data_IF_124696455826
#
_entry.id   IF_124696455826
#
_cell.length_a   1.000
_cell.length_b   1.000
_cell.length_c   1.000
_cell.angle_alpha   90.00
_cell.angle_beta   90.00
_cell.angle_gamma   90.00
#
_symmetry.space_group_name_H-M   'P 1'
#
loop_
_entity.id
_entity.type
_entity.pdbx_description
1 polymer ?
#
# COMPACT_ATOMS: atom_id res chain seq x y z
N UNK A 1 7.21 6.93 0.20
CA UNK A 1 8.68 7.37 -0.23
C UNK A 1 8.93 8.08 0.64
N UNK A 2 10.58 7.86 1.20
CA UNK A 2 10.83 8.09 2.23
C UNK A 2 10.82 9.83 2.53
N UNK A 3 10.56 10.18 1.23
CA UNK A 3 10.84 12.19 1.30
C UNK A 3 9.33 12.45 1.26
N UNK A 4 8.52 11.78 1.99
CA UNK A 4 7.03 11.79 2.15
C UNK A 4 6.71 11.47 3.73
N UNK A 5 7.45 11.38 4.51
CA UNK A 5 7.48 11.33 5.75
C UNK A 5 6.04 9.66 5.86
N UNK A 6 5.66 8.74 4.93
CA UNK A 6 4.93 8.19 5.08
C UNK A 6 5.73 6.56 4.78
N UNK A 7 6.55 6.35 5.77
CA UNK A 7 7.47 4.71 5.99
C UNK A 7 7.02 3.73 6.81
N UNK A 8 6.30 2.66 6.74
CA UNK A 8 6.17 1.89 7.46
C UNK A 8 7.42 0.92 7.95
N UNK A 9 8.05 0.76 8.97
CA UNK A 9 9.25 -0.10 9.33
C UNK A 9 8.51 -1.06 10.03
N UNK A 10 9.60 -2.23 9.04
CA UNK A 10 9.16 -3.57 9.87
C UNK A 10 8.89 -4.31 11.25
N UNK A 11 9.80 -3.78 12.16
CA UNK A 11 10.23 -3.64 13.23
C UNK A 11 9.05 -3.34 13.94
N UNK A 12 8.33 -2.06 13.89
CA UNK A 12 7.41 -1.50 14.63
C UNK A 12 6.07 -1.93 14.19
N UNK A 13 5.99 -3.02 12.60
CA UNK A 13 5.05 -3.25 12.53
C UNK A 13 4.72 -5.01 13.61
N UNK A 14 6.06 -5.09 13.66
CA UNK A 14 6.30 -6.57 14.48
C UNK A 14 6.11 -6.11 15.65
N UNK A 15 6.77 -5.35 16.47
CA UNK A 15 5.96 -4.54 17.59
C UNK A 15 4.79 -4.26 17.77
N UNK A 16 3.67 -4.32 17.05
CA UNK A 16 2.30 -4.19 17.14
C UNK A 16 1.53 -5.01 16.71
N UNK A 17 1.50 -5.74 16.29
CA UNK A 17 1.11 -6.88 15.40
C UNK A 17 1.79 -8.14 15.42
N UNK A 18 3.33 -8.35 15.76
CA UNK A 18 4.21 -9.92 16.10
C UNK A 18 4.08 -10.13 14.60
N UNK A 19 5.38 -11.22 14.72
CA UNK A 19 6.26 -11.64 13.14
C UNK A 19 4.78 -12.36 12.79
N UNK A 20 4.29 -13.34 12.57
CA UNK A 20 3.24 -14.21 12.02
C UNK A 20 2.34 -13.53 11.17
N UNK A 21 1.23 -12.07 12.09
CA UNK A 21 0.54 -11.22 11.96
C UNK A 21 1.09 -10.48 10.47
N UNK A 22 2.58 -9.91 10.57
CA UNK A 22 2.73 -9.11 9.26
C UNK A 22 3.48 -9.98 8.79
N UNK A 23 3.71 -11.34 8.53
CA UNK A 23 4.17 -12.76 7.71
C UNK A 23 3.08 -12.69 7.02
N UNK A 24 1.93 -12.98 7.56
CA UNK A 24 0.58 -13.23 6.97
C UNK A 24 -0.01 -12.25 6.41
N UNK A 25 0.17 -11.25 7.01
CA UNK A 25 -0.05 -9.63 5.91
C UNK A 25 0.71 -9.72 4.58
N UNK A 26 2.03 -9.57 4.46
CA UNK A 26 3.02 -9.19 3.63
C UNK A 26 2.75 -10.24 2.55
N UNK A 27 2.23 -11.63 2.70
CA UNK A 27 2.16 -12.93 2.17
C UNK A 27 1.16 -12.83 1.33
N UNK A 28 0.16 -12.47 2.08
CA UNK A 28 -1.08 -12.53 1.44
C UNK A 28 -1.96 -11.20 0.64
N UNK A 29 -1.43 -10.10 0.69
CA UNK A 29 -2.11 -8.78 0.78
C UNK A 29 -1.06 -8.30 -0.48
N UNK A 30 0.25 -8.66 0.01
CA UNK A 30 0.81 -8.31 -1.84
C UNK A 30 1.31 -9.22 -2.72
N UNK A 31 0.92 -9.04 -3.46
CA UNK A 31 0.56 -9.80 -4.67
C UNK A 31 2.19 -9.66 -5.67
N UNK A 32 2.65 -10.76 -6.04
CA UNK A 32 4.13 -10.43 -6.83
C UNK A 32 4.22 -10.04 -8.14
N UNK A 33 3.01 -9.59 -8.50
CA UNK A 33 2.92 -9.32 -9.98
C UNK A 33 2.57 -7.22 -9.94
N UNK A 34 2.04 -7.13 -8.83
CA UNK A 34 1.48 -5.68 -8.28
C UNK A 34 1.79 -5.22 -7.54
N UNK A 35 1.58 -3.76 -7.40
CA UNK A 35 2.43 -2.98 -6.40
C UNK A 35 1.07 -3.31 -4.56
N UNK A 36 1.26 -3.41 -3.97
CA UNK A 36 0.32 -3.35 -2.82
C UNK A 36 0.32 -2.48 -1.94
N UNK A 37 -0.78 -2.27 -0.89
CA UNK A 37 -0.76 -0.97 -0.48
C UNK A 37 -0.59 -1.50 1.07
N UNK A 38 0.20 -1.00 1.54
CA UNK A 38 0.59 -1.44 3.30
C UNK A 38 -0.45 0.27 3.91
N UNK A 39 -1.04 -0.37 4.97
CA UNK A 39 -1.52 0.66 6.20
C UNK A 39 -1.76 0.54 6.90
N UNK A 40 -1.90 0.95 8.58
CA UNK A 40 -2.39 0.30 9.69
C UNK A 40 -3.77 0.38 9.61
N UNK A 41 -4.60 0.47 9.24
CA UNK A 41 -6.13 0.40 8.99
C UNK A 41 -6.27 -1.29 8.05
N UNK A 42 -5.63 -1.42 6.95
CA UNK A 42 -5.82 -2.69 6.44
C UNK A 42 -5.25 -3.53 7.66
N UNK A 43 -4.05 -3.44 8.20
CA UNK A 43 -3.45 -4.18 9.13
C UNK A 43 -4.11 -4.84 10.16
N UNK A 44 -4.84 -3.31 10.72
CA UNK A 44 -6.12 -4.13 11.65
C UNK A 44 -7.31 -4.69 11.76
N UNK A 45 -7.41 -4.48 9.58
CA UNK A 45 -8.95 -5.20 9.30
C UNK A 45 -8.41 -6.51 9.44
N UNK A 46 -7.33 -6.64 8.99
CA UNK A 46 -6.75 -8.22 8.61
C UNK A 46 -6.94 -9.38 10.16
N UNK A 47 -5.97 -8.05 10.80
CA UNK A 47 -5.74 -8.79 12.23
C UNK A 47 -7.10 -9.28 12.57
N UNK A 48 -8.19 -8.38 12.51
CA UNK A 48 -9.05 -8.27 13.48
C UNK A 48 -10.32 -10.12 12.27
N UNK A 49 -10.13 -9.23 11.35
CA UNK A 49 -11.34 -10.43 10.16
C UNK A 49 -11.04 -11.93 10.41
N UNK A 50 -9.58 -11.94 9.80
CA UNK A 50 -8.86 -13.18 9.38
C UNK A 50 -8.15 -13.88 10.54
N UNK A 51 -6.90 -12.95 10.91
CA UNK A 51 -6.53 -13.86 12.65
C UNK A 51 -7.39 -13.91 13.85
N UNK A 52 -7.79 -12.91 14.09
CA UNK A 52 -8.68 -13.37 15.49
C UNK A 52 -9.58 -13.65 15.49
N UNK A 53 -10.95 -13.22 14.29
CA UNK A 53 -12.58 -13.88 14.32
C UNK A 53 -12.08 -15.01 13.90
N UNK A 54 -11.76 -15.45 12.57
CA UNK A 54 -11.94 -16.79 11.94
C UNK A 54 -10.60 -17.96 12.54
N UNK A 55 -9.32 -17.18 12.55
CA UNK A 55 -8.54 -18.74 13.33
C UNK A 55 -8.72 -18.57 14.65
N UNK A 56 -8.35 -17.33 15.10
CA UNK A 56 -8.12 -17.15 17.05
C UNK A 56 -9.65 -17.63 17.60
N UNK A 57 -10.47 -17.55 16.92
CA UNK A 57 -11.64 -17.75 17.95
C UNK A 57 -12.03 -19.05 17.54
N UNK A 58 -11.74 -19.67 16.31
CA UNK A 58 -12.31 -20.96 15.91
C UNK A 58 -11.40 -21.92 16.82
N UNK A 59 -9.75 -22.12 17.08
CA UNK A 59 -9.28 -22.16 17.84
C UNK A 59 -9.67 -22.58 19.63
N UNK A 60 -9.70 -21.00 19.93
CA UNK A 60 -10.56 -20.83 21.14
C UNK A 60 -11.72 -21.43 21.60
N UNK A 61 -12.53 -21.41 20.89
CA UNK A 61 -13.89 -22.35 20.61
C UNK A 61 -13.98 -24.15 20.62
N UNK A 62 -13.12 -24.38 20.15
CA UNK A 62 -12.60 -25.73 19.86
C UNK A 62 -12.41 -26.03 21.44
N UNK A 63 -11.32 -25.88 21.69
CA UNK A 63 -10.21 -26.11 23.17
C UNK A 63 -11.28 -25.72 24.25
N UNK A 64 -12.15 -24.45 24.24
CA UNK A 64 -13.19 -24.04 25.15
C UNK A 64 -14.01 -25.54 25.37
N UNK A 65 -14.41 -25.67 24.26
CA UNK A 65 -15.63 -26.65 24.39
C UNK A 65 -15.24 -28.15 24.43
N UNK A 66 -14.21 -28.37 24.23
CA UNK A 66 -13.58 -29.40 24.76
C UNK A 66 -13.64 -29.75 26.18
N UNK A 67 -12.83 -29.09 26.95
CA UNK A 67 -12.08 -28.21 27.97
C UNK A 67 -13.56 -28.95 28.89
N UNK A 68 -15.20 -27.70 28.43
CA UNK A 68 -16.28 -27.73 28.92
C UNK A 68 -17.24 -29.47 29.09
N UNK A 69 -17.11 -29.85 27.82
CA UNK A 69 -18.04 -30.46 27.66
C UNK A 69 -17.48 -32.38 28.13
N UNK A 70 -15.80 -32.50 27.58
CA UNK A 70 -14.87 -33.72 28.16
C UNK A 70 -13.79 -33.11 28.89
N UNK A 71 -13.43 -32.33 29.40
CA UNK A 71 -12.57 -32.14 30.54
C UNK A 71 -11.46 -32.33 29.90
N UNK A 72 -11.56 -31.95 28.53
CA UNK A 72 -9.91 -31.51 27.59
C UNK A 72 -9.68 -32.88 26.87
N UNK A 73 -10.42 -34.23 26.82
CA UNK A 73 -9.65 -35.16 26.19
C UNK A 73 -10.98 -35.27 25.33
N UNK A 74 -10.66 -35.56 24.09
CA UNK A 74 -11.75 -36.41 22.96
C UNK A 74 -10.92 -37.67 21.93
N UNK A 75 -12.40 -38.36 21.40
CA UNK A 75 -11.37 -39.16 20.30
C UNK A 75 -12.52 -39.04 19.44
N UNK A 76 -12.47 -39.98 18.39
CA UNK A 76 -13.55 -40.34 17.48
C UNK A 76 -14.37 -41.41 18.09
N UNK A 77 -15.52 -40.89 18.09
CA UNK A 77 -16.73 -42.23 18.80
C UNK A 77 -17.39 -42.68 17.17
N UNK A 78 -16.93 -42.12 15.94
CA UNK A 78 -17.30 -43.00 14.45
C UNK A 78 -18.69 -42.53 14.28
N UNK A 79 -19.16 -41.44 15.23
CA UNK A 79 -20.63 -41.50 14.68
C UNK A 79 -20.74 -39.93 13.84
N UNK A 80 -20.78 -40.22 12.35
CA UNK A 80 -21.23 -39.63 11.47
C UNK A 80 -23.15 -38.70 11.76
N UNK A 81 -22.53 -37.55 10.75
CA UNK A 81 -23.73 -36.81 10.58
C UNK A 81 -23.41 -36.27 9.05
N UNK A 82 -24.80 -35.76 8.74
CA UNK A 82 -24.40 -35.38 7.07
C UNK A 82 -23.42 -34.50 6.65
N UNK A 83 -23.33 -33.89 7.74
CA UNK A 83 -22.45 -32.59 7.34
C UNK A 83 -20.89 -32.64 7.31
N UNK A 84 -20.45 -33.70 8.15
CA UNK A 84 -19.20 -34.58 8.06
C UNK A 84 -18.39 -34.26 7.20
N UNK A 85 -19.05 -35.24 5.94
CA UNK A 85 -18.47 -35.92 4.80
C UNK A 85 -17.77 -34.29 3.62
N UNK A 86 -18.66 -33.14 3.73
CA UNK A 86 -18.46 -31.92 3.76
C UNK A 86 -16.67 -31.53 4.19
N UNK A 87 -17.11 -31.21 5.68
CA UNK A 87 -16.11 -30.98 5.89
C UNK A 87 -14.39 -32.14 5.61
N UNK A 88 -14.37 -33.63 5.69
CA UNK A 88 -13.50 -33.83 5.45
C UNK A 88 -13.03 -33.93 4.11
N UNK A 89 -13.87 -33.83 2.99
CA UNK A 89 -13.67 -33.59 1.69
C UNK A 89 -12.83 -32.42 1.82
N UNK A 90 -13.09 -31.31 2.37
CA UNK A 90 -12.37 -30.11 2.38
C UNK A 90 -10.83 -30.52 2.90
N UNK A 91 -10.90 -30.84 3.87
CA UNK A 91 -9.47 -31.36 4.70
C UNK A 91 -8.31 -31.93 3.90
N UNK A 92 -8.82 -33.09 3.09
CA UNK A 92 -8.56 -33.96 1.88
C UNK A 92 -8.27 -33.21 0.48
N UNK A 93 -9.10 -32.14 0.97
CA UNK A 93 -8.54 -31.49 -0.98
C UNK A 93 -7.62 -29.94 -0.72
N UNK A 94 -7.57 -29.47 0.24
CA UNK A 94 -6.99 -27.95 1.14
C UNK A 94 -5.27 -28.52 0.72
N UNK A 95 -4.48 -29.37 0.96
CA UNK A 95 -3.31 -30.00 1.06
C UNK A 95 -3.04 -29.67 -0.73
N UNK A 96 -3.58 -30.77 -1.78
CA UNK A 96 -3.25 -30.59 -3.00
C UNK A 96 -3.58 -29.32 -3.33
N UNK A 97 -4.55 -28.34 -3.28
CA UNK A 97 -4.65 -27.09 -3.48
C UNK A 97 -3.56 -26.03 -2.96
N UNK A 98 -3.72 -26.06 -2.01
CA UNK A 98 -2.31 -25.01 -1.85
C UNK A 98 -0.53 -25.78 -2.24
N UNK A 99 -0.58 -27.14 -2.76
CA UNK A 99 0.37 -27.06 -3.61
C UNK A 99 0.40 -26.56 -4.86
N UNK A 100 -0.84 -26.74 -5.51
CA UNK A 100 -0.63 -26.30 -6.76
C UNK A 100 -0.25 -25.07 -6.82
N UNK A 101 -1.38 -24.20 -5.69
CA UNK A 101 -1.01 -22.80 -5.95
C UNK A 101 0.65 -22.06 -5.56
N UNK A 102 1.17 -22.74 -4.84
CA UNK A 102 2.87 -22.72 -4.09
C UNK A 102 3.49 -23.43 -5.75
N UNK A 103 2.80 -24.16 -6.44
CA UNK A 103 3.38 -24.32 -7.72
C UNK A 103 3.76 -23.58 -8.76
N UNK A 104 2.57 -22.98 -8.68
CA UNK A 104 2.38 -21.56 -9.74
C UNK A 104 2.64 -20.16 -8.97
N UNK A 105 3.84 -20.26 -7.88
CA UNK A 105 3.62 -18.86 -7.09
C UNK A 105 2.93 -18.08 -6.41
N UNK A 106 1.85 -18.54 -6.72
CA UNK A 106 0.25 -18.10 -6.00
C UNK A 106 0.37 -18.07 -4.64
N UNK A 107 1.48 -17.33 -3.76
CA UNK A 107 1.42 -17.62 -2.87
C UNK A 107 0.49 -17.22 -1.61
N UNK A 108 -0.47 -15.79 -2.11
CA UNK A 108 -1.13 -15.25 -1.55
C UNK A 108 -2.45 -16.39 -1.68
N UNK A 109 -3.02 -17.17 -2.91
CA UNK A 109 -4.04 -17.94 -2.94
C UNK A 109 -3.82 -19.31 -2.15
N UNK A 110 -2.99 -19.73 -2.13
CA UNK A 110 -1.94 -20.93 -1.41
C UNK A 110 -2.61 -20.56 0.30
N UNK A 111 -2.78 -19.46 0.69
CA UNK A 111 -2.84 -18.93 1.83
C UNK A 111 -4.25 -18.83 2.29
N UNK A 112 -5.17 -18.57 0.96
CA UNK A 112 -6.56 -18.50 1.16
C UNK A 112 -7.01 -19.63 1.12
N UNK A 113 -6.39 -20.88 0.28
CA UNK A 113 -7.08 -22.10 0.49
C UNK A 113 -7.18 -23.04 2.11
N UNK A 114 -5.93 -21.93 2.78
CA UNK A 114 -5.81 -22.62 3.90
C UNK A 114 -6.89 -21.85 4.73
N UNK A 115 -6.91 -20.56 4.51
CA UNK A 115 -8.06 -20.15 5.68
C UNK A 115 -9.52 -20.67 5.07
N UNK A 116 -9.47 -21.03 3.69
CA UNK A 116 -11.21 -21.60 3.47
C UNK A 116 -11.60 -22.66 4.01
N UNK A 117 -10.59 -23.75 4.62
CA UNK A 117 -10.53 -24.49 5.68
C UNK A 117 -10.98 -24.63 6.89
N UNK A 118 -10.33 -23.50 7.30
CA UNK A 118 -11.17 -22.85 8.45
C UNK A 118 -12.05 -21.97 8.90
N UNK A 119 -12.41 -21.71 7.59
CA UNK A 119 -14.21 -20.92 7.62
C UNK A 119 -14.76 -22.13 7.26
N UNK A 120 -14.47 -23.12 6.57
CA UNK A 120 -15.37 -24.33 6.50
C UNK A 120 -15.27 -25.06 8.05
N UNK A 121 -14.42 -25.23 8.96
CA UNK A 121 -14.19 -25.36 10.43
C UNK A 121 -15.69 -24.73 11.05
N UNK A 122 -15.20 -23.30 10.77
CA UNK A 122 -16.70 -22.42 11.47
C UNK A 122 -17.68 -22.52 11.26
N UNK A 123 -18.15 -22.72 9.50
CA UNK A 123 -19.38 -22.96 9.15
C UNK A 123 -20.13 -24.69 9.85
N UNK A 124 -18.61 -25.62 10.35
CA UNK A 124 -19.26 -26.97 10.72
C UNK A 124 -19.52 -26.82 12.39
N UNK A 125 -19.06 -25.81 12.89
CA UNK A 125 -19.31 -25.43 14.28
C UNK A 125 -21.16 -24.85 14.04
N UNK A 126 -21.62 -23.94 13.66
CA UNK A 126 -22.85 -23.55 13.31
C UNK A 126 -23.68 -24.65 12.88
N UNK A 127 -23.16 -25.47 11.81
CA UNK A 127 -24.36 -26.40 11.37
C UNK A 127 -24.56 -27.35 12.57
N UNK A 128 -23.50 -27.99 13.22
CA UNK A 128 -23.40 -28.96 14.22
C UNK A 128 -23.84 -28.29 15.43
N UNK A 129 -23.69 -26.91 15.63
CA UNK A 129 -24.63 -26.68 16.94
C UNK A 129 -23.52 -27.27 18.27
N UNK A 130 -23.09 -27.43 18.61
CA UNK A 130 -21.95 -28.66 19.41
C UNK A 130 -23.02 -28.10 20.80
N UNK A 131 -22.85 -27.15 21.30
CA UNK A 131 -23.71 -26.31 22.14
C UNK A 131 -25.56 -26.95 22.55
N UNK A 132 -26.05 -27.26 21.37
CA UNK A 132 -27.49 -28.07 21.47
C UNK A 132 -27.47 -29.72 21.70
N UNK A 133 -26.30 -30.52 21.17
CA UNK A 133 -26.03 -31.82 21.54
C UNK A 133 -25.45 -31.97 22.44
N UNK A 134 -24.60 -31.09 23.42
CA UNK A 134 -24.38 -30.81 24.67
C UNK A 134 -24.89 -31.01 26.27
N UNK A 135 -26.89 -30.84 25.45
CA UNK A 135 -27.97 -30.78 26.48
C UNK A 135 -28.70 -32.06 26.26
N UNK A 136 -28.18 -33.41 25.66
CA UNK A 136 -28.70 -34.47 25.01
C UNK A 136 -27.73 -35.44 25.09
N UNK A 137 -27.96 -36.21 26.73
CA UNK A 137 -27.11 -37.17 26.62
C UNK A 137 -26.83 -38.56 26.05
N UNK A 138 -27.85 -38.80 24.99
CA UNK A 138 -28.05 -39.28 23.94
C UNK A 138 -26.80 -39.16 22.32
N UNK A 139 -26.58 -37.67 22.54
CA UNK A 139 -25.89 -37.33 22.02
C UNK A 139 -24.70 -36.90 21.98
N UNK A 140 -23.85 -37.92 23.06
CA UNK A 140 -22.79 -37.15 23.80
C UNK A 140 -21.22 -37.89 22.73
N UNK A 141 -21.79 -39.20 22.36
CA UNK A 141 -20.59 -39.74 21.18
C UNK A 141 -21.03 -38.88 19.86
N UNK A 142 -22.15 -38.48 19.46
CA UNK A 142 -21.93 -37.25 18.18
C UNK A 142 -21.10 -36.53 18.53
N UNK A 143 -21.13 -35.44 19.93
CA UNK A 143 -20.68 -34.32 20.24
C UNK A 143 -19.30 -34.49 19.96
N UNK A 144 -18.58 -35.92 20.89
CA UNK A 144 -17.26 -35.93 20.98
C UNK A 144 -17.09 -36.22 19.53
N UNK A 145 -17.44 -36.79 18.45
CA UNK A 145 -16.88 -37.34 17.12
C UNK A 145 -17.07 -35.86 16.19
N UNK A 146 -17.76 -34.46 16.74
CA UNK A 146 -17.83 -33.29 16.19
C UNK A 146 -16.75 -32.52 16.63
N UNK A 147 -16.35 -32.74 17.97
CA UNK A 147 -15.11 -31.92 18.81
C UNK A 147 -14.30 -32.40 17.91
N UNK A 148 -14.28 -33.64 17.63
CA UNK A 148 -12.61 -34.50 17.13
C UNK A 148 -12.81 -33.90 15.69
N UNK A 149 -13.44 -34.00 15.22
CA UNK A 149 -13.66 -33.23 13.56
C UNK A 149 -13.05 -32.11 13.59
N UNK A 150 -13.22 -30.99 14.49
CA UNK A 150 -12.78 -30.17 14.07
C UNK A 150 -11.00 -29.74 14.72
N UNK A 151 -11.15 -30.66 15.60
CA UNK A 151 -9.49 -30.52 16.19
C UNK A 151 -9.10 -31.01 14.96
N UNK A 152 -9.69 -32.16 14.10
CA UNK A 152 -8.17 -32.58 12.60
C UNK A 152 -8.53 -31.47 11.87
N UNK A 153 -9.42 -31.05 11.80
CA UNK A 153 -9.88 -30.03 10.60
C UNK A 153 -8.95 -28.87 10.44
N UNK A 154 -8.54 -28.54 12.06
CA UNK A 154 -7.65 -27.25 12.36
C UNK A 154 -6.12 -27.62 12.29
N UNK A 155 -5.90 -29.02 12.72
CA UNK A 155 -4.46 -29.33 13.22
C UNK A 155 -4.29 -29.51 11.36
N UNK A 156 -4.94 -29.92 10.07
CA UNK A 156 -4.46 -29.90 9.60
C UNK A 156 -4.59 -28.95 8.51
N UNK A 157 -5.40 -28.15 9.06
CA UNK A 157 -4.63 -26.24 8.72
C UNK A 157 -3.57 -25.52 8.98
N UNK A 158 -3.62 -25.88 10.32
CA UNK A 158 -2.35 -25.34 11.23
C UNK A 158 -0.67 -25.95 10.44
N UNK A 159 -0.57 -27.32 10.28
CA UNK A 159 0.54 -27.93 9.46
C UNK A 159 0.45 -27.29 8.43
N UNK A 160 -0.53 -27.18 7.28
CA UNK A 160 -0.49 -26.06 6.16
C UNK A 160 0.36 -24.92 6.43
N UNK A 161 0.25 -24.09 7.45
CA UNK A 161 0.44 -22.70 7.69
C UNK A 161 1.78 -22.65 8.38
N UNK A 162 2.66 -23.94 8.75
CA UNK A 162 4.01 -23.59 9.41
C UNK A 162 4.52 -22.85 8.44
N UNK A 163 4.88 -22.87 7.08
CA UNK A 163 6.04 -22.41 6.43
C UNK A 163 5.22 -21.19 6.47
N UNK A 164 4.44 -20.61 6.64
CA UNK A 164 3.80 -19.05 5.92
C UNK A 164 3.79 -18.51 7.71
N UNK A 165 3.70 -18.93 9.11
CA UNK A 165 3.04 -18.67 10.41
C UNK A 165 3.75 -19.68 11.27
N UNK A 166 4.94 -19.58 11.47
CA UNK A 166 5.46 -20.94 12.34
C UNK A 166 5.28 -20.53 13.21
N UNK A 167 5.36 -19.55 14.40
CA UNK A 167 4.53 -19.57 16.16
C UNK A 167 3.12 -19.57 16.05
N UNK A 168 2.69 -19.21 15.36
CA UNK A 168 1.13 -19.62 15.37
C UNK A 168 0.43 -21.06 15.11
N UNK A 169 1.41 -21.76 14.03
CA UNK A 169 0.95 -23.30 13.58
C UNK A 169 1.19 -24.02 14.65
N UNK A 170 2.69 -23.48 15.45
CA UNK A 170 2.99 -24.33 16.64
C UNK A 170 2.06 -24.22 17.81
N UNK A 171 1.59 -23.26 18.20
CA UNK A 171 1.29 -22.87 19.32
C UNK A 171 -0.48 -23.03 18.76
N UNK A 172 -0.56 -23.68 17.63
CA UNK A 172 -2.31 -24.19 17.32
C UNK A 172 -2.15 -25.91 18.06
N UNK A 173 -1.25 -26.30 17.20
CA UNK A 173 -0.81 -27.66 17.29
C UNK A 173 -0.60 -28.30 19.16
N UNK A 174 -0.38 -27.56 19.65
CA UNK A 174 0.37 -27.36 20.78
C UNK A 174 -0.91 -27.53 21.58
N UNK A 175 -2.08 -26.57 21.57
CA UNK A 175 -2.79 -26.03 22.07
C UNK A 175 -4.36 -27.31 21.99
N UNK A 176 -4.13 -27.66 20.79
CA UNK A 176 -5.09 -29.09 20.63
C UNK A 176 -4.50 -30.23 20.74
N UNK A 177 -3.53 -30.68 21.34
CA UNK A 177 -2.86 -31.78 21.40
C UNK A 177 -3.14 -32.87 21.29
N UNK A 178 -3.62 -33.43 19.64
CA UNK A 178 -4.17 -34.36 19.02
C UNK A 178 -5.48 -34.56 19.96
N UNK A 179 -6.30 -33.65 20.35
CA UNK A 179 -7.25 -34.47 21.23
C UNK A 179 -7.20 -34.50 22.90
N UNK A 180 -5.73 -34.07 22.76
CA UNK A 180 -5.73 -33.93 24.69
C UNK A 180 -5.24 -32.41 24.65
N UNK A 181 -6.88 -31.55 24.54
CA UNK A 181 -6.57 -30.02 24.65
C UNK A 181 -5.68 -29.55 25.57
N UNK A 182 -4.85 -28.28 25.63
CA UNK A 182 -4.90 -27.65 26.79
C UNK A 182 -5.60 -26.78 27.90
N UNK A 183 -5.80 -27.29 28.96
CA UNK A 183 -6.40 -26.09 29.98
C UNK A 183 -6.47 -24.96 30.08
N UNK A 184 -5.80 -24.47 29.66
CA UNK A 184 -5.80 -22.94 29.40
C UNK A 184 -5.27 -22.12 28.15
N UNK A 185 -6.29 -22.21 27.27
CA UNK A 185 -6.19 -21.78 26.04
C UNK A 185 -5.67 -20.26 26.01
N UNK A 186 -4.33 -20.17 25.15
CA UNK A 186 -3.49 -18.73 25.14
C UNK A 186 -4.54 -18.28 23.95
N UNK A 187 -4.95 -16.85 23.97
CA UNK A 187 -5.30 -16.22 22.80
C UNK A 187 -4.42 -15.70 21.56
N UNK A 188 -4.12 -16.84 20.38
CA UNK A 188 -3.81 -16.27 19.47
C UNK A 188 -3.19 -14.94 19.14
N UNK A 189 -4.61 -14.57 18.77
CA UNK A 189 -4.57 -13.09 18.26
C UNK A 189 -5.63 -12.13 19.04
N UNK A 190 -4.85 -11.01 19.37
CA UNK A 190 -5.79 -10.21 20.00
C UNK A 190 -6.62 -8.98 19.07
N UNK A 191 -7.89 -8.83 19.73
CA UNK A 191 -8.19 -7.81 18.89
C UNK A 191 -8.29 -6.49 19.19
N UNK A 192 -7.88 -5.61 17.80
CA UNK A 192 -7.35 -4.73 17.79
C UNK A 192 -8.61 -3.20 17.55
N UNK A 193 -8.20 -2.63 18.10
CA UNK A 193 -9.09 -1.14 17.99
C UNK A 193 -8.51 -0.26 17.46
N UNK A 194 -8.66 0.26 16.32
CA UNK A 194 -8.49 1.03 15.52
C UNK A 194 -7.69 2.58 15.80
N UNK A 195 -8.90 3.09 17.01
CA UNK A 195 -8.14 4.01 17.15
C UNK A 195 -7.15 4.28 18.71
N UNK A 196 -7.26 2.82 19.47
CA UNK A 196 -5.86 3.28 19.86
C UNK A 196 -4.74 2.91 19.18
N UNK A 197 -5.04 1.72 18.05
CA UNK A 197 -3.72 2.01 16.95
C UNK A 197 -3.38 2.84 16.66
N UNK A 198 -3.86 4.04 15.74
CA UNK A 198 -3.38 4.84 14.99
C UNK A 198 -3.02 5.90 16.39
N UNK A 199 -3.20 5.82 17.80
CA UNK A 199 -3.48 6.95 18.85
C UNK A 199 -1.61 6.65 19.02
N UNK A 200 -1.53 5.37 19.15
CA UNK A 200 -0.09 4.68 19.31
C UNK A 200 0.77 5.46 18.59
N UNK A 201 0.51 5.37 16.82
CA UNK A 201 1.03 5.58 15.80
C UNK A 201 1.79 6.78 15.98
N UNK A 202 0.43 7.67 16.07
CA UNK A 202 0.51 9.26 16.37
C UNK A 202 1.87 9.79 17.39
N UNK A 203 1.92 8.98 18.63
CA UNK A 203 2.53 8.97 19.79
C UNK A 203 4.15 8.76 19.17
N UNK A 204 4.18 7.74 17.91
CA UNK A 204 5.57 7.37 17.91
C UNK A 204 6.28 8.35 16.61
N UNK A 205 5.37 8.81 15.88
CA UNK A 205 5.57 9.35 14.60
C UNK A 205 4.76 10.89 15.08
N UNK A 206 5.08 11.40 15.79
CA UNK A 206 4.25 12.84 16.30
C UNK A 206 4.38 13.53 14.46
N UNK A 207 3.99 14.48 14.19
CA UNK A 207 3.23 14.85 13.12
C UNK A 207 4.94 15.98 13.36
N UNK A 208 5.71 15.58 12.30
CA UNK A 208 6.76 16.55 12.07
C UNK A 208 6.12 17.34 11.90
N UNK A 209 5.60 18.47 12.69
CA UNK A 209 5.48 20.19 12.09
C UNK A 209 6.44 20.31 11.24
N UNK A 210 6.20 19.79 9.72
CA UNK A 210 6.73 20.78 8.75
C UNK A 210 6.87 22.43 9.14
N UNK A 211 7.85 22.51 9.78
CA UNK A 211 8.36 24.21 9.59
C UNK A 211 7.95 24.73 8.74
N UNK A 212 6.53 25.34 8.43
CA UNK A 212 5.91 25.63 7.15
C UNK A 212 6.67 26.97 7.22
N UNK A 213 8.14 26.37 6.25
CA UNK A 213 8.88 28.06 5.91
C UNK A 213 7.81 29.04 5.54
N UNK A 214 7.93 30.01 5.90
CA UNK A 214 6.49 31.36 6.27
C UNK A 214 7.30 31.50 4.72
N UNK A 215 6.48 31.43 3.61
CA UNK A 215 6.55 31.70 2.38
C UNK A 215 6.76 33.24 2.17
N UNK A 216 8.00 33.03 1.79
CA UNK A 216 8.58 34.37 1.74
C UNK A 216 7.78 35.53 1.09
N UNK A 217 6.92 36.35 2.18
CA UNK A 217 6.11 37.30 0.77
C UNK A 217 6.76 38.28 -0.02
N UNK A 218 6.62 38.18 -1.22
CA UNK A 218 7.25 38.79 -2.63
C UNK A 218 6.67 39.49 -2.39
N UNK A 219 6.76 40.89 -1.95
CA UNK A 219 5.92 42.37 -2.63
C UNK A 219 6.70 43.00 -4.37
N UNK A 220 6.32 42.85 -5.03
CA UNK A 220 6.68 43.05 -6.92
C UNK A 220 5.73 45.05 -6.46
N UNK A 221 6.64 45.73 -6.83
CA UNK A 221 5.88 46.95 -7.25
C UNK A 221 5.21 47.01 -8.33
N UNK A 222 3.54 47.50 -7.43
CA UNK A 222 2.78 47.23 -9.00
C UNK A 222 3.19 48.04 -10.47
N UNK A 223 2.59 47.56 -11.04
CA UNK A 223 2.76 48.27 -12.69
C UNK A 223 1.63 49.02 -12.78
N UNK A 224 1.37 49.85 -13.50
CA UNK A 224 -0.21 50.68 -13.86
C UNK A 224 -0.76 49.09 -15.03
N UNK A 225 -2.38 49.82 -14.34
CA UNK A 225 -3.19 48.70 -15.08
C UNK A 225 -3.20 48.76 -16.57
N UNK A 226 -3.40 47.26 -17.17
CA UNK A 226 -3.16 47.35 -18.69
C UNK A 226 -5.09 46.95 -18.78
N UNK A 227 -4.91 47.26 -20.01
CA UNK A 227 -6.33 46.66 -20.99
C UNK A 227 -6.01 45.06 -21.28
N UNK A 228 -7.55 44.59 -21.56
CA UNK A 228 -7.41 43.34 -22.03
C UNK A 228 -6.60 43.02 -23.37
N UNK A 229 -7.03 44.42 -24.69
CA UNK A 229 -6.21 44.48 -25.55
C UNK A 229 -4.77 44.30 -25.49
N UNK A 230 -4.48 45.45 -24.53
CA UNK A 230 -3.02 45.24 -24.12
C UNK A 230 -2.18 44.18 -23.81
N UNK A 231 -3.05 43.73 -22.83
CA UNK A 231 -2.64 41.75 -22.82
C UNK A 231 -3.04 41.05 -23.98
N UNK A 232 -4.13 41.07 -24.96
CA UNK A 232 -4.67 40.37 -26.07
C UNK A 232 -3.21 40.64 -27.26
N UNK A 233 -2.18 41.73 -27.56
CA UNK A 233 -1.46 42.21 -28.27
C UNK A 233 -0.19 41.04 -27.96
N UNK A 234 -0.08 40.75 -26.61
CA UNK A 234 1.21 39.87 -26.48
C UNK A 234 0.69 38.15 -26.94
N UNK A 235 1.53 37.40 -27.39
CA UNK A 235 1.38 36.02 -28.25
C UNK A 235 2.24 35.40 -26.89
N UNK A 236 1.41 34.72 -26.59
CA UNK A 236 2.38 33.26 -25.62
C UNK A 236 2.15 31.88 -26.04
N UNK A 237 3.23 30.92 -26.36
CA UNK A 237 3.10 29.88 -26.68
C UNK A 237 3.92 28.50 -25.96
N UNK A 238 3.65 27.33 -25.83
CA UNK A 238 4.62 26.53 -25.42
C UNK A 238 5.85 26.18 -26.34
N UNK A 239 7.01 26.26 -25.62
CA UNK A 239 8.16 25.85 -26.80
C UNK A 239 8.73 24.70 -26.68
N UNK A 240 9.50 23.79 -27.46
CA UNK A 240 10.43 22.95 -26.77
C UNK A 240 12.06 23.52 -27.11
N UNK A 241 12.75 23.02 -26.20
CA UNK A 241 14.26 23.45 -26.42
C UNK A 241 14.49 22.15 -27.08
N UNK A 242 15.37 22.21 -28.27
CA UNK A 242 15.51 21.82 -29.25
C UNK A 242 17.31 21.79 -29.05
N UNK A 243 17.42 22.41 -28.74
CA UNK A 243 19.35 22.64 -28.61
C UNK A 243 19.46 24.09 -27.59
N UNK A 244 20.67 23.70 -26.67
CA UNK A 244 21.04 25.47 -25.85
C UNK A 244 22.49 25.16 -25.75
N UNK A 245 23.09 26.46 -26.07
CA UNK A 245 24.54 26.47 -25.95
C UNK A 245 24.67 27.95 -25.19
N UNK A 246 25.73 27.88 -23.98
CA UNK A 246 26.39 29.04 -23.45
C UNK A 246 26.24 30.10 -24.33
N UNK A 247 26.70 31.36 -24.26
CA UNK A 247 26.80 32.57 -25.47
C UNK A 247 28.44 32.65 -24.63
N UNK A 248 29.51 32.83 -25.65
CA UNK A 248 30.36 32.88 -25.18
C UNK A 248 31.47 34.41 -24.26
N UNK A 249 30.45 35.60 -25.16
CA UNK A 249 30.59 36.44 -24.25
C UNK A 249 29.81 36.92 -23.07
N UNK A 250 29.12 36.15 -22.73
CA UNK A 250 28.53 36.28 -21.38
C UNK A 250 28.46 35.39 -19.99
N UNK A 251 28.56 35.67 -18.78
CA UNK A 251 28.63 34.95 -18.21
C UNK A 251 27.30 34.27 -17.44
N UNK A 252 26.13 35.64 -18.20
CA UNK A 252 24.77 34.99 -17.49
C UNK A 252 23.93 34.47 -18.50
N UNK A 253 24.33 34.14 -19.75
CA UNK A 253 23.46 34.28 -20.98
C UNK A 253 23.35 32.57 -21.35
N UNK A 254 22.36 31.71 -21.63
CA UNK A 254 22.40 30.68 -22.69
C UNK A 254 21.38 30.92 -23.94
N UNK A 255 21.87 30.69 -25.09
CA UNK A 255 21.37 30.91 -26.45
C UNK A 255 20.48 29.58 -26.43
N UNK A 256 19.01 29.62 -26.92
CA UNK A 256 18.58 28.12 -26.87
C UNK A 256 17.95 28.50 -28.13
N UNK A 257 17.54 27.36 -28.98
CA UNK A 257 17.06 26.40 -30.24
C UNK A 257 15.17 26.17 -29.72
N UNK A 258 14.75 27.32 -29.83
CA UNK A 258 13.04 26.66 -29.45
C UNK A 258 12.34 26.69 -30.25
N UNK A 259 11.90 25.17 -30.49
CA UNK A 259 10.77 24.81 -31.25
C UNK A 259 9.28 25.39 -30.95
N UNK A 260 8.63 25.66 -32.17
CA UNK A 260 7.35 26.64 -31.70
C UNK A 260 6.47 26.32 -32.86
N UNK A 261 5.39 25.48 -32.88
CA UNK A 261 4.84 24.53 -33.91
C UNK A 261 6.06 24.03 -35.26
N UNK A 262 5.73 24.52 -35.85
CA UNK A 262 6.80 24.00 -37.35
C UNK A 262 7.79 25.19 -36.92
N UNK A 263 8.04 26.41 -36.46
CA UNK A 263 9.45 26.97 -36.70
C UNK A 263 9.84 26.93 -35.42
N UNK A 264 11.12 27.21 -35.41
CA UNK A 264 12.52 27.31 -34.90
C UNK A 264 12.66 29.02 -34.53
N UNK A 265 12.94 29.49 -33.49
CA UNK A 265 13.22 30.60 -32.42
C UNK A 265 14.32 30.33 -31.96
N UNK A 266 14.80 31.44 -32.41
CA UNK A 266 16.88 31.50 -31.55
C UNK A 266 16.02 32.65 -30.33
N UNK A 267 16.26 31.91 -28.75
CA UNK A 267 15.70 32.57 -27.49
C UNK A 267 17.16 32.96 -26.77
N UNK A 268 17.48 34.37 -25.97
CA UNK A 268 18.95 34.43 -25.35
C UNK A 268 18.18 34.66 -24.07
N UNK A 269 18.53 34.03 -22.93
CA UNK A 269 18.04 34.40 -21.65
C UNK A 269 18.95 34.41 -20.69
N UNK A 270 18.90 35.23 -19.26
CA UNK A 270 19.61 35.38 -18.13
C UNK A 270 19.57 34.04 -17.74
N UNK A 271 19.23 32.55 -18.26
CA UNK A 271 19.44 31.75 -17.13
C UNK A 271 20.79 30.75 -16.46
N UNK A 272 21.94 31.40 -16.91
CA UNK A 272 22.98 30.25 -16.81
C UNK A 272 23.41 30.07 -15.81
N UNK A 273 23.00 31.00 -14.78
CA UNK A 273 23.37 30.96 -13.07
C UNK A 273 22.47 29.60 -12.35
N UNK A 274 21.67 29.29 -12.81
CA UNK A 274 20.26 28.30 -12.28
C UNK A 274 20.02 27.16 -13.45
N UNK A 275 20.29 27.02 -14.87
CA UNK A 275 20.54 26.09 -15.32
C UNK A 275 21.55 25.59 -16.37
N UNK A 276 22.23 24.63 -16.65
CA UNK A 276 22.61 23.89 -17.22
C UNK A 276 22.53 24.06 -19.13
N UNK A 277 23.66 24.10 -20.14
CA UNK A 277 23.04 24.41 -21.05
C UNK A 277 22.28 22.92 -21.82
N UNK A 278 22.85 21.84 -21.02
CA UNK A 278 22.45 20.07 -21.18
C UNK A 278 20.93 19.67 -20.62
N UNK A 279 20.51 20.37 -19.62
CA UNK A 279 19.06 20.52 -18.49
C UNK A 279 18.24 21.24 -19.09
N UNK A 280 18.67 22.69 -20.33
CA UNK A 280 17.84 22.94 -20.68
C UNK A 280 17.16 22.27 -22.11
N UNK A 281 17.93 21.05 -23.06
CA UNK A 281 17.37 20.60 -23.88
C UNK A 281 16.57 19.44 -23.94
N UNK A 282 15.13 19.77 -24.47
CA UNK A 282 14.05 18.69 -23.99
C UNK A 282 12.71 19.62 -22.74
N UNK A 283 13.18 20.16 -21.97
CA UNK A 283 12.38 20.98 -21.76
C UNK A 283 11.16 21.99 -22.37
N UNK A 284 9.92 21.18 -21.98
CA UNK A 284 8.75 22.34 -22.79
C UNK A 284 8.35 24.18 -21.72
N UNK A 285 8.96 25.01 -22.57
CA UNK A 285 8.79 26.12 -21.68
C UNK A 285 8.02 27.26 -22.15
N UNK A 286 7.24 28.44 -21.08
CA UNK A 286 6.66 29.24 -21.54
C UNK A 286 7.27 30.60 -22.52
N UNK A 287 6.82 31.12 -23.52
CA UNK A 287 7.44 31.63 -24.84
C UNK A 287 6.53 32.55 -25.37
N UNK A 288 7.02 34.23 -24.86
CA UNK A 288 6.57 35.02 -25.74
C UNK A 288 6.86 35.24 -26.70
N UNK A 289 6.48 34.68 -27.80
CA UNK A 289 6.86 34.40 -29.44
C UNK A 289 6.62 36.12 -30.23
N UNK A 290 6.14 36.86 -29.78
CA UNK A 290 6.00 38.35 -31.06
C UNK A 290 6.61 39.38 -30.22
N UNK A 291 7.38 39.17 -29.50
CA UNK A 291 8.48 39.98 -28.83
C UNK A 291 9.60 40.41 -30.33
N UNK A 292 9.47 42.09 -30.18
CA UNK A 292 10.82 42.76 -31.01
C UNK A 292 12.25 41.82 -31.59
N UNK A 293 12.70 41.21 -32.18
CA UNK A 293 13.84 40.92 -31.91
C UNK A 293 15.01 42.15 -31.66
N UNK A 294 15.77 41.66 -30.46
CA UNK A 294 16.87 42.17 -29.97
C UNK A 294 17.98 41.41 -30.06
N UNK A 295 19.19 42.05 -29.93
CA UNK A 295 20.88 41.70 -29.94
C UNK A 295 20.74 41.86 -28.08
N UNK A 296 21.15 41.01 -27.43
CA UNK A 296 21.55 40.00 -26.52
C UNK A 296 23.49 39.82 -26.21
N UNK A 297 24.44 40.38 -26.15
CA UNK A 297 25.87 40.25 -26.23
C UNK A 297 26.14 39.67 -27.43
N UNK A 298 25.55 40.42 -28.15
CA UNK A 298 26.09 40.63 -29.99
C UNK A 298 24.79 39.15 -30.60
N UNK A 299 24.83 38.51 -29.83
CA UNK A 299 23.35 36.77 -30.10
C UNK A 299 22.01 37.87 -30.28
N UNK A 300 21.34 37.21 -31.46
CA UNK A 300 19.85 37.69 -31.89
C UNK A 300 19.02 36.98 -31.14
N UNK A 301 18.15 37.53 -30.36
CA UNK A 301 17.01 36.99 -29.66
C UNK A 301 15.77 37.11 -30.06
N UNK A 302 14.71 36.16 -30.83
CA UNK A 302 13.80 36.20 -31.15
C UNK A 302 12.42 36.16 -30.39
N UNK A 303 12.15 36.17 -29.06
CA UNK A 303 11.19 35.70 -28.10
C UNK A 303 12.08 35.86 -26.60
N UNK A 304 11.50 35.49 -25.42
CA UNK A 304 11.33 35.79 -24.12
C UNK A 304 11.30 34.42 -23.56
N UNK A 305 11.70 33.70 -22.52
CA UNK A 305 11.46 32.43 -21.73
C UNK A 305 10.90 33.31 -20.89
N UNK A 306 9.98 33.02 -20.17
CA UNK A 306 9.06 33.21 -18.94
C UNK A 306 9.61 32.32 -17.54
N UNK A 307 10.49 33.33 -16.57
CA UNK A 307 10.91 32.68 -15.08
C UNK A 307 10.17 33.65 -14.06
N UNK A 308 9.79 32.98 -13.12
CA UNK A 308 9.53 32.98 -11.92
C UNK A 308 10.86 33.34 -11.07
N UNK A 309 10.85 34.93 -10.29
CA UNK A 309 12.21 34.95 -9.68
C UNK A 309 11.65 35.25 -8.03
N UNK A 310 12.34 34.30 -7.23
CA UNK A 310 12.51 34.70 -5.45
C UNK A 310 12.70 35.63 -5.42
N UNK A 311 12.73 35.63 -3.20
CA UNK A 311 13.29 37.12 -2.88
C UNK A 311 15.00 36.97 -3.21
N UNK A 312 15.37 36.07 -3.04
CA UNK A 312 16.89 35.10 -3.03
C UNK A 312 17.05 35.82 -4.78
N UNK A 313 16.68 36.07 -5.71
CA UNK A 313 17.36 36.38 -7.45
C UNK A 313 17.28 34.68 -7.95
N UNK A 314 16.70 33.12 -7.46
CA UNK A 314 16.55 32.23 -7.67
C UNK A 314 15.50 32.09 -8.75
N UNK A 315 15.94 31.76 -9.68
CA UNK A 315 15.11 31.71 -11.39
C UNK A 315 14.72 29.96 -11.63
N UNK A 316 12.90 29.97 -11.82
CA UNK A 316 12.69 28.94 -12.14
C UNK A 316 11.70 29.13 -13.19
N UNK A 317 11.87 28.24 -14.19
CA UNK A 317 11.21 28.43 -15.92
C UNK A 317 10.04 28.31 -15.57
N UNK A 318 8.72 28.71 -16.26
CA UNK A 318 7.42 28.60 -16.27
C UNK A 318 6.92 27.42 -17.14
N UNK A 319 6.80 26.21 -16.95
CA UNK A 319 6.44 24.89 -17.74
C UNK A 319 4.76 24.23 -17.45
N UNK A 320 4.20 24.29 -18.62
CA UNK A 320 2.86 23.80 -18.30
C UNK A 320 2.74 22.61 -18.16
N UNK A 321 1.72 22.21 -16.49
CA UNK A 321 1.84 21.35 -15.79
C UNK A 321 1.43 19.69 -15.81
N UNK A 322 1.03 20.02 -17.34
CA UNK A 322 0.32 18.77 -18.20
C UNK A 322 1.25 18.81 -19.21
N UNK A 323 1.50 18.02 -19.84
CA UNK A 323 2.04 17.68 -21.56
C UNK A 323 1.25 18.40 -22.40
N UNK A 324 1.84 19.51 -23.05
CA UNK A 324 1.35 19.95 -24.40
C UNK A 324 2.31 20.11 -25.15
N UNK A 325 1.58 20.12 -26.61
CA UNK A 325 2.39 20.15 -27.90
C UNK A 325 3.29 21.33 -27.94
N UNK A 326 4.32 21.39 -28.40
CA UNK A 326 5.07 22.66 -29.02
C UNK A 326 4.50 23.50 -29.84
N UNK A 327 4.00 24.69 -29.80
CA UNK A 327 2.95 25.75 -30.43
C UNK A 327 1.94 25.71 -29.69
N UNK A 328 1.10 24.89 -28.72
CA UNK A 328 0.05 25.02 -28.18
C UNK A 328 0.28 26.58 -27.96
N UNK A 329 -1.18 27.17 -27.75
CA UNK A 329 -1.18 28.67 -27.64
C UNK A 329 -1.48 29.14 -26.08
N UNK A 330 -0.96 29.79 -24.92
CA UNK A 330 -1.32 30.21 -23.76
C UNK A 330 -2.01 31.37 -23.70
N UNK A 331 -3.40 31.07 -23.21
CA UNK A 331 -4.50 32.06 -23.34
C UNK A 331 -5.04 32.34 -21.84
#
# INVERSE_FOLDING_TARGET
SKSKGNVLYADELVDFFGVDAVRYFVLHEMPFENDGVISWELMVERMNSDLANTLGNLVNRTVSMTNKYFGGSVTDKGVSGDVDADLKAVMEATPKAVEAKMNELRVADAITEIFNLFKRCNKYIDETMPWVLAKDEAQKDRLETVLWNLIQGISAGAELLESFMPSTSKKILEQLGNGNVTDKPEILFQRLDLEEVMKKVAELHPPVEEEKEEEAVIDIEAKPEITFDDFGAMQFQVGEIIACEEVKKSRKLLCSQVKIGSEVKQIVSGIKGHYSAEEMVGKKVMVLVNLKPAKLAGVLSEGMLLCAEDAEGNLALMVPEKEMPAGAEIC
#
